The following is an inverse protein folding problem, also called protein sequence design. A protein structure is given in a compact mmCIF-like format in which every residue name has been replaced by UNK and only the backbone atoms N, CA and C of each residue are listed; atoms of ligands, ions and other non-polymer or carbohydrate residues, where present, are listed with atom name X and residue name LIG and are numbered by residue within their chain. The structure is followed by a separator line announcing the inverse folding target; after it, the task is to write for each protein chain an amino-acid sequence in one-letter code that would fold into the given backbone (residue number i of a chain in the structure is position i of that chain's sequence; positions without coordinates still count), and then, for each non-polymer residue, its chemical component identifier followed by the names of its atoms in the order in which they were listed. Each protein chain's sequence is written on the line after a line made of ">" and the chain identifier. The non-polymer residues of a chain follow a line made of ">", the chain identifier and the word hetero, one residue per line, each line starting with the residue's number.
data_IF_934936021303
#
_entry.id   IF_934936021303
#
_cell.length_a   1.000
_cell.length_b   1.000
_cell.length_c   1.000
_cell.angle_alpha   90.00
_cell.angle_beta   90.00
_cell.angle_gamma   90.00
#
_symmetry.space_group_name_H-M   'P 1'
#
loop_
_entity.id
_entity.type
_entity.pdbx_description
1 polymer ?
#
# COMPACT_ATOMS: atom_id res chain seq x y z
N UNK A 1 7.09 6.06 -8.99
CA UNK A 1 5.89 6.37 -9.94
C UNK A 1 6.01 8.01 -9.91
N UNK A 2 5.81 8.36 -10.78
CA UNK A 2 5.78 9.90 -11.22
C UNK A 2 4.45 10.29 -11.82
N UNK A 3 3.31 11.36 -11.42
CA UNK A 3 2.42 11.69 -11.46
C UNK A 3 2.48 12.87 -12.79
N UNK A 4 1.49 12.94 -13.26
CA UNK A 4 1.63 13.83 -14.70
C UNK A 4 1.80 15.75 -14.64
N UNK A 5 2.04 15.70 -13.27
CA UNK A 5 2.34 17.14 -12.47
C UNK A 5 3.50 16.97 -12.00
N UNK A 6 4.30 15.90 -12.00
CA UNK A 6 5.63 15.71 -11.58
C UNK A 6 6.09 15.45 -10.14
N UNK A 7 4.78 15.44 -9.80
CA UNK A 7 4.80 14.81 -8.17
C UNK A 7 5.82 13.11 -8.37
N UNK A 8 6.45 12.82 -7.53
CA UNK A 8 7.02 11.80 -7.02
C UNK A 8 6.65 10.98 -5.75
N UNK A 9 6.61 9.58 -6.28
CA UNK A 9 6.05 8.44 -5.29
C UNK A 9 6.75 7.86 -5.17
N UNK A 10 6.84 7.31 -4.09
CA UNK A 10 7.35 5.75 -3.87
C UNK A 10 7.08 5.36 -2.51
N UNK A 11 6.84 3.65 -2.69
CA UNK A 11 6.03 2.98 -1.93
C UNK A 11 7.44 1.67 -1.96
N UNK A 12 7.00 1.31 -0.86
CA UNK A 12 8.02 0.08 0.09
C UNK A 12 6.62 -0.52 0.68
N UNK A 13 7.24 -1.46 0.51
CA UNK A 13 5.48 -2.49 1.16
C UNK A 13 6.34 -4.25 1.54
N UNK A 14 5.92 -4.53 2.71
CA UNK A 14 6.43 -6.09 2.75
C UNK A 14 6.18 -6.53 4.11
N UNK A 15 5.27 -7.75 3.89
CA UNK A 15 5.54 -8.60 5.16
C UNK A 15 5.65 -9.93 5.70
N UNK A 16 7.56 -9.59 5.30
CA UNK A 16 8.63 -10.19 5.86
C UNK A 16 9.06 -9.14 6.74
N UNK A 17 8.11 -8.91 7.95
CA UNK A 17 7.85 -7.94 9.26
C UNK A 17 7.95 -8.72 10.71
N UNK A 18 9.27 -9.28 10.41
CA UNK A 18 9.08 -9.45 12.31
C UNK A 18 9.93 -8.05 13.09
N UNK A 19 9.10 -8.50 13.77
CA UNK A 19 9.03 -6.91 14.34
C UNK A 19 7.97 -6.22 14.38
N UNK A 20 8.10 -4.85 14.83
CA UNK A 20 6.57 -3.94 14.55
C UNK A 20 6.15 -3.36 13.49
N UNK A 21 5.28 -3.83 13.14
CA UNK A 21 4.41 -3.08 12.18
C UNK A 21 4.48 -1.87 11.65
N UNK A 22 5.44 -1.41 11.16
CA UNK A 22 5.24 0.22 10.55
C UNK A 22 4.27 1.12 9.60
N UNK A 23 3.53 1.38 9.72
CA UNK A 23 2.85 2.15 8.53
C UNK A 23 3.11 3.80 8.60
N UNK A 24 3.78 3.92 7.67
CA UNK A 24 4.79 5.46 7.50
C UNK A 24 4.61 5.84 6.52
N UNK A 25 4.04 7.14 6.52
CA UNK A 25 4.02 8.28 5.07
C UNK A 25 4.75 9.67 5.37
N UNK A 26 5.57 9.86 4.32
CA UNK A 26 5.90 11.11 4.09
C UNK A 26 6.32 12.30 3.28
N UNK A 27 5.77 13.44 3.20
CA UNK A 27 5.30 14.29 2.28
C UNK A 27 6.53 15.39 2.41
N UNK A 28 7.27 15.29 1.24
CA UNK A 28 8.50 16.12 1.16
C UNK A 28 7.58 17.10 0.20
N UNK A 29 7.39 18.20 0.53
CA UNK A 29 6.83 20.04 0.32
C UNK A 29 8.17 20.64 -0.25
N UNK A 30 7.77 21.76 -0.59
CA UNK A 30 8.40 22.64 -1.21
C UNK A 30 8.98 23.35 0.31
N UNK A 31 8.41 23.85 1.03
CA UNK A 31 8.51 24.33 2.61
C UNK A 31 8.66 23.47 3.58
N UNK A 32 8.12 22.23 3.52
CA UNK A 32 8.09 21.41 4.99
C UNK A 32 8.78 20.12 4.49
N UNK A 33 8.68 19.08 5.43
CA UNK A 33 8.54 17.78 5.42
C UNK A 33 7.49 17.43 6.40
N UNK A 34 6.48 16.50 6.12
CA UNK A 34 5.67 15.97 6.90
C UNK A 34 5.94 14.58 6.89
N UNK A 35 5.86 14.17 8.65
CA UNK A 35 5.93 12.87 8.83
C UNK A 35 4.50 12.35 9.24
N UNK A 36 4.23 11.42 9.19
CA UNK A 36 3.48 10.73 9.77
C UNK A 36 3.52 9.19 10.03
N UNK A 37 3.19 8.72 11.07
CA UNK A 37 3.45 6.82 11.58
C UNK A 37 2.12 6.46 11.98
N UNK A 38 1.50 5.11 11.91
CA UNK A 38 0.37 5.06 12.71
C UNK A 38 0.35 4.80 14.18
N UNK A 39 -0.44 5.45 14.60
CA UNK A 39 -0.05 5.53 16.08
C UNK A 39 0.70 6.52 17.09
N UNK A 40 1.40 7.37 16.26
CA UNK A 40 2.04 8.57 16.56
C UNK A 40 1.55 9.93 16.20
N UNK A 41 2.12 10.61 16.90
CA UNK A 41 1.98 12.14 16.10
C UNK A 41 2.34 12.26 14.69
N UNK A 42 1.67 13.13 14.16
CA UNK A 42 1.94 13.71 12.91
C UNK A 42 2.98 14.91 13.08
N UNK A 43 3.96 14.88 12.59
CA UNK A 43 5.37 15.88 12.67
C UNK A 43 5.22 17.00 11.25
N UNK A 44 5.46 17.92 11.20
CA UNK A 44 5.60 19.01 10.40
C UNK A 44 7.20 19.70 10.75
N UNK A 45 7.65 19.32 9.94
CA UNK A 45 9.27 19.89 9.99
C UNK A 45 9.24 20.74 9.02
N UNK A 46 9.45 22.46 9.33
CA UNK A 46 9.08 23.82 8.21
C UNK A 46 10.62 23.73 8.17
N UNK A 47 10.79 24.40 6.61
CA UNK A 47 12.08 24.58 6.71
C UNK A 47 13.23 25.87 6.91
N UNK A 48 12.22 26.65 7.21
CA UNK A 48 12.56 27.50 8.25
C UNK A 48 12.56 27.68 9.77
N UNK A 49 13.02 25.82 10.16
CA UNK A 49 13.25 25.47 11.70
C UNK A 49 11.90 25.30 12.66
N UNK A 50 10.98 25.80 12.28
CA UNK A 50 9.78 25.43 12.85
C UNK A 50 9.48 24.15 12.69
N UNK A 51 8.84 23.39 13.94
CA UNK A 51 8.58 22.33 13.93
C UNK A 51 7.03 22.22 14.55
N UNK A 52 6.01 21.74 14.24
CA UNK A 52 4.67 21.16 14.64
C UNK A 52 4.34 19.88 14.76
N UNK A 53 3.79 19.86 15.71
CA UNK A 53 2.98 18.61 16.46
C UNK A 53 1.36 17.96 16.69
N UNK A 54 1.03 17.18 15.95
CA UNK A 54 -0.36 17.11 16.48
C UNK A 54 -0.72 15.55 16.23
N UNK A 55 -1.71 15.43 17.23
CA UNK A 55 -2.03 14.07 17.56
C UNK A 55 -2.83 13.98 17.01
N UNK A 56 -3.18 12.83 15.78
CA UNK A 56 -4.23 12.61 14.84
C UNK A 56 -5.25 12.12 16.12
N UNK A 57 -6.40 12.48 15.55
CA UNK A 57 -7.84 11.74 16.74
C UNK A 57 -8.18 10.41 16.11
N UNK A 58 -8.27 9.39 16.76
CA UNK A 58 -8.42 7.81 17.13
C UNK A 58 -9.07 7.72 15.95
N UNK A 59 -8.86 6.83 14.94
CA UNK A 59 -9.59 6.55 13.90
C UNK A 59 -9.89 5.06 13.46
N UNK A 60 -10.73 4.42 13.59
CA UNK A 60 -11.18 3.46 12.70
C UNK A 60 -11.34 3.11 11.27
N UNK A 61 -10.77 2.89 10.65
CA UNK A 61 -11.16 3.49 8.58
C UNK A 61 -11.84 2.06 8.67
N UNK A 62 -11.82 1.12 8.89
CA UNK A 62 -12.86 0.32 8.62
C UNK A 62 -14.32 0.38 9.20
N UNK A 63 -14.26 0.83 10.28
CA UNK A 63 -15.61 1.33 10.97
C UNK A 63 -16.06 2.41 10.31
N UNK A 64 -14.88 3.65 10.13
CA UNK A 64 -15.69 4.86 9.10
C UNK A 64 -16.60 4.51 7.61
N UNK A 65 -15.68 3.54 7.06
CA UNK A 65 -16.05 3.09 5.55
C UNK A 65 -17.24 2.19 5.73
N UNK A 66 -17.58 1.49 6.40
CA UNK A 66 -18.89 1.07 6.81
C UNK A 66 -19.99 2.29 7.22
N UNK A 67 -19.44 3.10 7.66
CA UNK A 67 -20.57 4.21 8.08
C UNK A 67 -20.63 4.78 7.04
N UNK A 68 -19.68 5.31 6.00
CA UNK A 68 -19.79 6.23 4.84
C UNK A 68 -20.32 5.25 3.98
N UNK A 69 -20.78 4.15 3.62
CA UNK A 69 -21.11 3.21 3.08
C UNK A 69 -22.66 2.87 3.21
N UNK A 70 -23.25 3.42 4.47
CA UNK A 70 -24.51 3.29 5.23
C UNK A 70 -25.09 4.25 4.69
N UNK A 71 -24.50 5.39 4.74
CA UNK A 71 -25.10 6.98 4.40
C UNK A 71 -25.02 6.69 3.10
N UNK A 72 -24.44 6.46 2.31
CA UNK A 72 -24.64 6.25 0.71
C UNK A 72 -26.09 5.10 0.56
N UNK A 73 -25.95 3.92 1.07
CA UNK A 73 -27.14 2.75 0.53
C UNK A 73 -28.74 3.53 1.49
N UNK A 74 -28.51 4.83 2.01
CA UNK A 74 -29.96 5.70 2.88
C UNK A 74 -30.09 6.75 1.54
N UNK A 75 -29.63 6.88 0.58
CA UNK A 75 -29.74 7.90 0.43
C UNK A 75 -28.46 9.29 0.81
N UNK A 76 -28.34 9.36 1.48
CA UNK A 76 -27.40 10.61 2.26
C UNK A 76 -26.77 11.21 1.80
N UNK A 77 -26.44 10.41 0.81
CA UNK A 77 -25.12 10.63 0.49
C UNK A 77 -24.88 10.60 -1.43
N UNK A 78 -24.43 11.04 -2.70
CA UNK A 78 -24.69 10.72 -4.03
C UNK A 78 -24.19 9.63 -4.19
N UNK A 79 -23.06 9.30 -3.71
CA UNK A 79 -21.94 8.30 -4.02
C UNK A 79 -21.23 7.96 -2.81
N UNK A 80 -20.78 6.11 -2.89
CA UNK A 80 -20.08 5.92 -2.07
C UNK A 80 -18.69 6.36 -1.93
N UNK A 81 -17.88 6.59 -0.88
CA UNK A 81 -16.28 6.85 -0.19
C UNK A 81 -15.63 6.90 -1.52
N UNK A 82 -15.38 5.63 -1.69
CA UNK A 82 -14.76 4.90 -2.98
C UNK A 82 -15.40 4.24 -3.85
N UNK A 83 -15.16 4.52 -5.24
CA UNK A 83 -15.90 3.55 -6.19
C UNK A 83 -15.12 2.80 -7.22
N UNK A 84 -15.19 1.76 -7.86
CA UNK A 84 -14.79 1.26 -9.20
C UNK A 84 -13.77 2.30 -10.15
N UNK A 85 -14.26 3.38 -10.41
CA UNK A 85 -14.04 4.02 -11.05
C UNK A 85 -12.61 4.54 -10.77
N UNK A 86 -12.72 4.95 -9.33
CA UNK A 86 -11.45 5.63 -8.99
C UNK A 86 -10.22 4.56 -8.41
N UNK A 87 -10.95 3.07 -8.07
CA UNK A 87 -9.68 2.62 -8.05
C UNK A 87 -8.75 2.28 -9.07
N UNK A 88 -9.09 2.53 -10.59
CA UNK A 88 -8.54 2.17 -11.68
C UNK A 88 -7.56 2.55 -11.86
N UNK A 89 -6.60 3.62 -10.89
CA UNK A 89 -5.79 4.65 -11.10
C UNK A 89 -4.80 3.21 -10.07
N UNK A 90 -5.19 2.99 -8.70
CA UNK A 90 -4.55 1.77 -8.18
C UNK A 90 -4.46 0.66 -8.70
N UNK A 91 -5.09 -0.04 -9.63
CA UNK A 91 -4.73 -1.58 -9.93
C UNK A 91 -3.83 -1.12 -11.38
N UNK A 92 -3.71 -0.09 -12.19
CA UNK A 92 -3.11 0.06 -13.05
C UNK A 92 -1.50 0.04 -12.36
N UNK A 93 -1.17 0.95 -11.51
CA UNK A 93 -0.15 1.33 -10.81
C UNK A 93 0.46 -0.08 -10.00
N UNK A 94 -0.39 -1.15 -9.74
CA UNK A 94 0.80 -2.22 -9.42
C UNK A 94 0.67 -2.66 -10.72
N UNK A 95 -0.36 -2.79 -11.74
CA UNK A 95 0.15 -3.80 -13.12
C UNK A 95 1.58 -3.00 -13.44
N UNK A 96 1.82 -1.69 -13.17
CA UNK A 96 3.09 -1.00 -14.03
C UNK A 96 4.20 -1.57 -12.62
N UNK A 97 3.95 -1.86 -11.57
CA UNK A 97 5.01 -2.50 -10.89
C UNK A 97 5.16 -3.84 -11.31
N UNK A 98 4.38 -4.35 -11.46
CA UNK A 98 4.72 -5.82 -12.10
C UNK A 98 5.57 -5.76 -13.44
N UNK A 99 5.16 -4.88 -14.07
CA UNK A 99 5.73 -4.96 -16.00
C UNK A 99 7.49 -4.39 -15.76
N UNK A 100 7.18 -2.63 -15.23
CA UNK A 100 8.48 -2.46 -14.62
C UNK A 100 9.65 -3.27 -13.90
N UNK A 101 9.02 -4.37 -12.91
CA UNK A 101 10.28 -5.48 -12.12
C UNK A 101 10.72 -6.27 -13.50
N UNK A 102 10.39 -6.22 -14.63
CA UNK A 102 10.26 -7.31 -15.43
C UNK A 102 10.28 -9.20 -14.86
N UNK A 103 10.75 -9.21 -14.17
CA UNK A 103 11.26 -10.23 -13.34
C UNK A 103 10.74 -10.19 -11.92
N UNK A 104 10.45 -11.29 -11.13
CA UNK A 104 10.15 -11.08 -9.64
C UNK A 104 10.91 -12.54 -9.16
N UNK A 105 12.41 -11.23 -8.31
CA UNK A 105 13.46 -12.37 -8.21
C UNK A 105 12.96 -13.02 -6.49
N UNK A 106 13.42 -14.27 -6.30
CA UNK A 106 12.81 -14.81 -4.76
C UNK A 106 14.40 -14.12 -3.72
N UNK A 107 13.96 -13.95 -2.66
CA UNK A 107 15.63 -13.80 -1.13
C UNK A 107 16.38 -14.94 -1.24
N UNK A 108 17.67 -14.39 -1.74
CA UNK A 108 18.61 -15.63 -1.13
C UNK A 108 18.14 -16.28 0.14
N UNK A 109 17.96 -17.69 0.00
CA UNK A 109 18.01 -18.20 1.30
C UNK A 109 18.56 -17.55 2.66
N UNK A 110 19.40 -17.53 2.15
CA UNK A 110 20.60 -17.16 3.69
C UNK A 110 20.55 -16.08 4.13
N UNK A 111 19.26 -14.96 3.04
CA UNK A 111 18.55 -13.95 4.14
C UNK A 111 17.03 -14.08 4.44
N UNK A 112 16.40 -15.20 4.00
CA UNK A 112 15.29 -15.69 5.05
C UNK A 112 15.33 -16.68 6.43
N UNK A 113 14.85 -16.03 7.11
CA UNK A 113 14.53 -17.03 8.13
C UNK A 113 13.17 -16.77 9.16
N UNK A 114 12.59 -17.85 10.49
CA UNK A 114 11.47 -17.65 10.24
C UNK A 114 11.92 -16.90 12.01
N UNK A 115 10.62 -16.44 12.40
CA UNK A 115 10.76 -15.71 13.81
C UNK A 115 9.12 -15.86 14.78
N UNK A 116 9.16 -16.79 15.57
CA UNK A 116 8.66 -16.61 16.54
C UNK A 116 7.95 -15.10 17.55
N UNK A 117 7.34 -15.08 16.96
CA UNK A 117 6.19 -14.05 17.88
C UNK A 117 5.72 -14.64 19.37
N UNK A 118 6.17 -14.45 20.08
CA UNK A 118 5.70 -15.32 21.29
C UNK A 118 4.28 -14.01 22.34
N UNK A 119 4.55 -12.76 21.44
CA UNK A 119 3.09 -12.20 22.36
C UNK A 119 1.76 -12.24 20.93
N UNK A 120 2.03 -12.46 20.22
CA UNK A 120 0.98 -12.92 18.79
C UNK A 120 0.93 -14.58 18.96
N UNK A 121 2.04 -15.18 19.11
CA UNK A 121 2.00 -16.52 19.68
C UNK A 121 1.97 -16.97 17.58
N UNK A 122 2.14 -16.41 16.82
CA UNK A 122 2.58 -16.34 15.17
C UNK A 122 4.10 -16.80 14.78
N UNK A 123 3.95 -17.30 13.96
CA UNK A 123 5.47 -17.41 13.10
C UNK A 123 5.68 -16.58 12.15
N UNK A 124 6.49 -15.81 11.88
CA UNK A 124 6.84 -14.52 10.49
C UNK A 124 7.89 -14.99 9.56
N UNK A 125 7.59 -14.57 8.74
CA UNK A 125 9.05 -14.44 7.75
C UNK A 125 9.70 -13.38 8.11
N UNK A 126 11.06 -13.38 8.28
CA UNK A 126 11.86 -12.17 8.42
C UNK A 126 13.15 -12.49 7.25
N UNK A 127 13.32 -11.27 6.73
CA UNK A 127 14.72 -11.17 5.79
C UNK A 127 15.16 -10.00 6.34
N UNK A 128 16.69 -10.63 6.06
CA UNK A 128 17.65 -9.74 6.61
C UNK A 128 18.14 -8.21 5.99
N UNK A 129 17.73 -7.11 6.60
CA UNK A 129 18.29 -5.98 5.28
C UNK A 129 16.79 -5.02 5.20
N UNK A 130 15.31 -5.92 5.49
CA UNK A 130 14.55 -5.38 4.79
C UNK A 130 13.97 -4.30 5.09
N UNK A 131 14.16 -3.70 6.91
CA UNK A 131 14.10 -2.35 6.94
C UNK A 131 14.73 -1.34 6.57
N UNK A 132 16.18 -1.62 6.50
CA UNK A 132 17.29 -0.55 5.54
C UNK A 132 16.52 -0.51 4.08
N UNK A 133 16.61 -1.55 3.71
CA UNK A 133 16.30 -1.10 2.17
C UNK A 133 14.98 -0.44 1.66
N UNK A 134 14.26 -0.92 2.35
CA UNK A 134 12.75 0.22 2.35
C UNK A 134 13.09 1.38 2.64
N UNK A 135 13.96 2.01 3.89
CA UNK A 135 13.84 3.19 4.29
C UNK A 135 15.28 3.60 3.59
N UNK A 136 15.99 2.96 2.06
CA UNK A 136 16.85 3.56 1.21
C UNK A 136 16.07 3.96 0.28
N UNK A 137 15.34 2.81 -0.07
CA UNK A 137 14.20 3.34 -1.22
C UNK A 137 13.49 4.23 -1.44
N UNK A 138 12.70 3.99 0.06
CA UNK A 138 11.71 5.55 0.29
C UNK A 138 12.19 6.90 0.30
N UNK A 139 13.35 6.90 0.97
CA UNK A 139 14.57 8.22 1.64
C UNK A 139 15.29 8.91 0.01
N UNK A 140 15.86 7.55 -0.88
CA UNK A 140 16.68 7.97 -1.54
C UNK A 140 16.23 7.04 -3.06
N UNK A 141 15.57 6.45 -3.22
CA UNK A 141 15.38 5.84 -4.72
C UNK A 141 16.04 4.90 -4.91
N UNK A 142 17.00 4.36 -3.60
CA UNK A 142 17.76 3.31 -4.01
C UNK A 142 17.37 1.90 -4.13
N UNK A 143 17.62 0.85 -5.08
CA UNK A 143 16.96 -0.08 -4.76
C UNK A 143 17.93 -1.19 -4.72
N UNK A 144 17.38 -2.05 -3.65
CA UNK A 144 18.84 -3.25 -3.08
C UNK A 144 18.59 -4.30 -3.91
N UNK A 145 19.51 -3.44 -4.75
CA UNK A 145 20.54 -3.98 -6.03
C UNK A 145 21.79 -4.64 -5.30
N UNK A 146 23.23 -4.40 -5.83
CA UNK A 146 24.31 -5.03 -5.21
C UNK A 146 24.39 -4.86 -3.61
N UNK A 147 23.88 -4.28 -2.94
CA UNK A 147 23.89 -3.66 -1.70
C UNK A 147 22.82 -4.26 -0.52
N UNK A 148 22.02 -5.96 -1.20
CA UNK A 148 21.12 -6.76 -0.28
C UNK A 148 20.59 -7.65 -0.82
N UNK A 149 20.31 -7.46 -1.78
CA UNK A 149 19.05 -8.95 -2.63
C UNK A 149 19.21 -8.70 -4.25
N UNK A 150 20.42 -8.41 -4.41
CA UNK A 150 20.86 -8.42 -6.22
C UNK A 150 19.58 -7.92 -7.26
N UNK A 151 19.42 -7.38 -6.97
CA UNK A 151 17.63 -7.12 -8.22
C UNK A 151 18.49 -6.03 -8.93
N UNK A 152 18.17 -6.38 -10.26
CA UNK A 152 18.74 -5.64 -11.20
C UNK A 152 18.00 -4.10 -11.64
N UNK A 153 17.17 -3.41 -10.82
CA UNK A 153 16.45 -2.87 -11.16
C UNK A 153 15.12 -2.83 -12.04
N UNK A 154 14.92 -1.49 -11.74
CA UNK A 154 13.76 -1.72 -12.75
C UNK A 154 13.70 -0.58 -14.18
N UNK A 155 12.88 -0.98 -15.19
CA UNK A 155 12.41 -0.40 -16.22
C UNK A 155 10.99 0.80 -16.07
N UNK A 156 11.64 2.12 -16.67
CA UNK A 156 10.73 3.30 -16.72
C UNK A 156 9.64 2.61 -17.62
N UNK A 157 8.19 2.59 -17.28
CA UNK A 157 7.30 2.02 -17.60
C UNK A 157 6.09 3.15 -17.29
N UNK A 158 5.06 2.63 -18.76
CA UNK A 158 4.21 4.00 -18.76
C UNK A 158 2.55 3.20 -19.22
N UNK A 159 1.19 3.53 -18.92
CA UNK A 159 0.17 2.88 -19.08
C UNK A 159 -0.09 2.85 -20.45
N UNK A 160 0.67 2.95 -21.53
CA UNK A 160 1.03 2.14 -22.77
C UNK A 160 1.05 0.75 -22.84
N UNK A 161 2.15 -0.19 -22.39
CA UNK A 161 2.40 -1.32 -22.14
C UNK A 161 1.31 -2.23 -21.88
N UNK A 162 0.46 -1.87 -20.63
CA UNK A 162 -0.27 -2.69 -20.13
C UNK A 162 -1.64 -2.97 -21.35
N UNK A 163 -2.21 -3.58 -21.68
CA UNK A 163 -2.93 -4.12 -22.59
C UNK A 163 -4.29 -3.82 -22.40
N UNK A 164 -4.75 -3.05 -22.81
CA UNK A 164 -6.06 -2.59 -23.49
C UNK A 164 -7.33 -3.46 -22.36
N UNK A 165 -7.10 -4.53 -22.45
CA UNK A 165 -8.77 -5.13 -21.82
C UNK A 165 -8.13 -5.22 -20.18
N UNK A 166 -7.44 -4.57 -19.53
CA UNK A 166 -6.91 -4.35 -18.12
C UNK A 166 -7.56 -2.52 -18.28
N UNK A 167 -7.22 -1.84 -19.10
CA UNK A 167 -7.87 -0.53 -19.26
C UNK A 167 -9.50 -0.21 -18.85
N UNK A 168 -9.83 -1.47 -19.58
CA UNK A 168 -11.93 -1.16 -19.29
C UNK A 168 -12.13 -2.37 -18.34
N UNK A 169 -11.79 -2.62 -17.15
CA UNK A 169 -12.79 -3.43 -16.26
C UNK A 169 -14.24 -2.41 -16.15
N UNK A 170 -14.82 -3.22 -16.92
CA UNK A 170 -16.58 -2.93 -17.27
C UNK A 170 -16.58 -3.64 -15.70
N UNK A 171 -17.86 -3.24 -15.08
CA UNK A 171 -18.00 -3.81 -13.77
C UNK A 171 -18.83 -5.14 -14.44
N UNK A 172 -18.30 -6.29 -14.09
CA UNK A 172 -19.38 -7.88 -13.98
C UNK A 172 -20.07 -7.71 -13.03
N UNK A 173 -21.48 -7.53 -12.72
CA UNK A 173 -22.05 -7.71 -11.68
C UNK A 173 -22.63 -9.06 -11.49
N UNK A 174 -21.31 -10.24 -10.04
CA UNK A 174 -21.78 -11.46 -10.22
C UNK A 174 -22.91 -11.60 -9.05
N UNK A 175 -24.36 -11.94 -9.86
CA UNK A 175 -25.39 -12.35 -8.44
C UNK A 175 -25.08 -13.29 -8.02
N UNK A 176 -24.67 -13.17 -6.62
CA UNK A 176 -24.49 -14.89 -6.00
C UNK A 176 -26.28 -15.10 -6.05
N UNK A 177 -26.83 -15.97 -6.33
CA UNK A 177 -27.93 -16.41 -5.97
C UNK A 177 -27.82 -17.56 -5.05
N UNK A 178 -27.89 -17.16 -3.98
CA UNK A 178 -27.99 -18.24 -2.64
C UNK A 178 -28.91 -19.30 -3.08
N UNK A 179 -28.99 -20.42 -2.48
CA UNK A 179 -29.60 -21.54 -3.07
C UNK A 179 -30.27 -21.76 -1.96
N UNK A 180 -31.19 -22.02 -1.59
CA UNK A 180 -32.16 -22.48 -0.22
C UNK A 180 -31.82 -23.91 -0.47
N UNK A 181 -31.26 -24.17 0.32
CA UNK A 181 -31.55 -25.84 0.26
C UNK A 181 -32.60 -26.70 1.53
N UNK A 182 -33.73 -26.73 0.92
CA UNK A 182 -34.85 -27.18 1.35
C UNK A 182 -34.27 -28.42 2.04
N UNK A 183 -34.81 -27.92 3.45
CA UNK A 183 -35.23 -28.50 4.74
C UNK A 183 -35.69 -29.90 4.43
N UNK A 184 -35.67 -31.19 4.96
CA UNK A 184 -36.18 -32.32 4.43
C UNK A 184 -37.31 -32.44 5.55
N UNK A 185 -38.16 -32.61 5.34
CA UNK A 185 -39.52 -32.80 6.91
C UNK A 185 -38.98 -34.19 7.52
N UNK A 186 -39.59 -33.87 8.74
CA UNK A 186 -39.48 -34.76 9.80
C UNK A 186 -39.44 -35.51 9.94
#
# INVERSE_FOLDING_TARGET
>A
AATATGVNLRFALSHACAGTASHNETLLCERATLHYAVGRQIEICWHDGRIERSTPEPFDGLECNHLEYYRYLRGETSRPATSLVDSRSFVALNDLAHVSSRIIMPFPASLVSGLRDEKEQKDYLNVTGMNEACDSFLAHGIWPGAHGWNHPGSEITTLAVIPQSVKSSTSATHTMKYGTKDAAPA
#
